data_IF_818469487165
#
_entry.id   IF_818469487165
#
_cell.length_a   1.000
_cell.length_b   1.000
_cell.length_c   1.000
_cell.angle_alpha   90.00
_cell.angle_beta   90.00
_cell.angle_gamma   90.00
#
_symmetry.space_group_name_H-M   'P 1'
#
loop_
_entity.id
_entity.type
_entity.pdbx_description
1 polymer ?
#
# COMPACT_ATOMS: atom_id res chain seq x y z
N UNK A 1 10.98 7.23 -35.01
CA UNK A 1 12.45 7.47 -34.21
C UNK A 1 12.35 7.16 -33.19
N UNK A 2 13.88 6.63 -32.34
CA UNK A 2 13.82 6.08 -30.93
C UNK A 2 14.48 6.71 -30.44
N UNK A 3 13.79 6.84 -29.35
CA UNK A 3 14.72 8.30 -28.18
C UNK A 3 15.76 7.64 -27.71
N UNK A 4 16.61 8.58 -28.22
CA UNK A 4 18.52 7.72 -27.49
C UNK A 4 18.47 7.36 -26.28
N UNK A 5 19.24 6.27 -26.09
CA UNK A 5 19.62 5.62 -24.85
C UNK A 5 19.40 6.61 -23.48
N UNK A 6 20.66 7.46 -24.27
CA UNK A 6 21.36 8.71 -23.56
C UNK A 6 19.96 9.62 -22.49
N UNK A 7 19.22 10.19 -24.13
CA UNK A 7 17.91 10.53 -23.37
C UNK A 7 16.97 10.25 -22.36
N UNK A 8 16.95 8.82 -22.74
CA UNK A 8 16.01 7.84 -21.78
C UNK A 8 16.83 7.56 -20.56
N UNK A 9 17.51 7.84 -20.06
CA UNK A 9 18.64 7.87 -18.60
C UNK A 9 18.61 9.37 -18.34
N UNK A 10 18.97 10.28 -18.78
CA UNK A 10 18.36 11.61 -18.56
C UNK A 10 17.36 12.16 -17.91
N UNK A 11 16.09 11.60 -18.51
CA UNK A 11 14.52 11.80 -18.29
C UNK A 11 14.84 10.75 -16.78
N UNK A 12 15.13 9.81 -16.78
CA UNK A 12 14.82 8.85 -15.73
C UNK A 12 15.69 9.39 -14.25
N UNK A 13 16.58 10.44 -14.46
CA UNK A 13 17.63 10.62 -13.94
C UNK A 13 16.94 11.20 -12.78
N UNK A 14 16.12 12.42 -13.47
CA UNK A 14 15.31 13.62 -12.90
C UNK A 14 14.02 12.95 -12.45
N UNK A 15 14.13 11.78 -12.94
CA UNK A 15 12.31 11.74 -12.26
C UNK A 15 12.00 10.09 -12.23
N UNK A 16 13.05 9.44 -11.38
CA UNK A 16 13.37 8.09 -10.94
C UNK A 16 11.98 7.24 -10.67
N UNK A 17 11.18 8.08 -10.99
CA UNK A 17 9.56 7.02 -11.01
C UNK A 17 9.28 6.84 -12.25
N UNK A 18 9.24 7.68 -13.17
CA UNK A 18 9.21 7.54 -14.88
C UNK A 18 9.69 5.68 -15.05
N UNK A 19 9.23 5.31 -16.15
CA UNK A 19 9.45 4.06 -16.74
C UNK A 19 9.58 4.77 -18.33
N UNK A 20 10.90 4.28 -18.96
CA UNK A 20 10.85 4.07 -20.39
C UNK A 20 11.06 2.92 -20.83
N UNK A 21 9.89 2.39 -21.39
CA UNK A 21 10.18 1.08 -22.14
C UNK A 21 10.47 1.35 -23.61
N UNK A 22 11.73 0.51 -24.28
CA UNK A 22 11.89 0.47 -25.81
C UNK A 22 12.47 -1.07 -26.11
N UNK A 23 11.96 -1.55 -26.89
CA UNK A 23 12.33 -3.07 -26.78
C UNK A 23 11.01 -3.74 -27.94
N UNK A 24 11.32 -5.20 -28.21
CA UNK A 24 11.04 -5.75 -29.29
C UNK A 24 10.17 -6.66 -28.21
N UNK A 25 9.97 -6.90 -26.61
CA UNK A 25 9.59 -7.70 -25.66
C UNK A 25 8.54 -7.26 -25.51
N UNK A 26 7.56 -7.66 -25.86
CA UNK A 26 6.21 -7.16 -25.56
C UNK A 26 5.49 -8.12 -24.17
N UNK A 27 5.89 -8.95 -24.02
CA UNK A 27 5.73 -10.05 -22.57
C UNK A 27 5.25 -9.29 -21.55
N UNK A 28 5.90 -8.49 -21.21
CA UNK A 28 6.15 -7.38 -20.31
C UNK A 28 4.61 -6.30 -20.20
N UNK A 29 4.27 -5.61 -21.21
CA UNK A 29 3.28 -4.87 -21.50
C UNK A 29 2.05 -5.37 -21.94
N UNK A 30 2.39 -6.68 -22.62
CA UNK A 30 1.66 -7.30 -23.42
C UNK A 30 -0.16 -7.57 -22.54
N UNK A 31 -0.15 -7.70 -21.01
CA UNK A 31 -1.51 -7.68 -20.37
C UNK A 31 -2.20 -6.17 -20.39
N UNK A 32 -1.79 -5.51 -20.84
CA UNK A 32 -2.33 -3.77 -20.56
C UNK A 32 -2.73 -3.17 -22.02
N UNK A 33 -2.41 -3.96 -22.88
CA UNK A 33 -2.93 -3.36 -24.40
C UNK A 33 -3.22 -4.46 -25.81
N UNK A 34 -4.38 -4.40 -25.98
CA UNK A 34 -4.89 -5.12 -26.98
C UNK A 34 -4.32 -5.75 -27.80
N UNK A 35 -4.19 -6.87 -28.76
CA UNK A 35 -2.73 -7.82 -29.30
C UNK A 35 -2.53 -7.03 -30.65
N UNK A 36 -3.59 -6.08 -31.21
CA UNK A 36 -3.60 -5.05 -32.15
C UNK A 36 -2.66 -3.32 -31.92
N UNK A 37 -2.77 -3.40 -30.53
CA UNK A 37 -2.11 -1.84 -30.22
C UNK A 37 -0.82 -2.60 -30.20
N UNK A 38 -0.40 -3.57 -29.40
CA UNK A 38 0.74 -4.34 -28.93
C UNK A 38 2.14 -4.50 -29.85
N UNK A 39 1.43 -4.60 -30.84
CA UNK A 39 2.22 -4.99 -32.42
C UNK A 39 2.65 -3.36 -33.03
N UNK A 40 1.50 -2.47 -32.51
CA UNK A 40 1.82 -1.16 -33.40
C UNK A 40 3.29 -0.42 -32.48
N UNK A 41 2.92 -0.40 -30.88
CA UNK A 41 3.68 0.26 -30.16
C UNK A 41 5.26 -0.11 -30.39
N UNK A 42 6.07 0.63 -30.76
CA UNK A 42 7.46 0.65 -31.02
C UNK A 42 8.10 1.59 -29.70
N UNK A 43 7.51 2.54 -28.76
CA UNK A 43 8.12 2.71 -27.27
C UNK A 43 6.57 3.48 -26.29
N UNK A 44 7.18 3.20 -24.82
CA UNK A 44 6.48 4.16 -24.36
C UNK A 44 6.57 4.65 -23.08
N UNK A 45 6.42 5.86 -23.25
CA UNK A 45 6.69 6.55 -21.82
C UNK A 45 5.92 6.27 -20.75
N UNK A 46 6.14 5.90 -19.33
CA UNK A 46 5.19 5.82 -18.58
C UNK A 46 5.58 6.70 -17.40
N UNK A 47 4.54 7.80 -17.36
CA UNK A 47 5.36 9.06 -16.27
C UNK A 47 4.32 8.68 -15.00
N UNK A 48 4.51 9.27 -13.95
CA UNK A 48 3.41 9.02 -12.86
C UNK A 48 3.04 10.78 -12.90
N UNK A 49 1.96 10.92 -12.88
CA UNK A 49 1.46 12.30 -12.29
C UNK A 49 0.76 12.33 -11.24
N UNK A 50 1.19 13.06 -10.35
CA UNK A 50 0.49 13.33 -9.29
C UNK A 50 0.62 15.11 -8.53
N UNK A 51 -0.71 14.92 -8.06
CA UNK A 51 -0.82 16.48 -7.22
C UNK A 51 -0.15 15.80 -5.71
N UNK A 52 0.17 16.99 -5.41
CA UNK A 52 0.62 17.18 -3.58
C UNK A 52 0.13 16.48 -2.93
N UNK A 53 -1.41 15.76 -2.80
CA UNK A 53 -1.94 14.42 -2.19
C UNK A 53 -2.06 13.30 -2.37
N UNK A 54 -1.90 13.23 -3.66
CA UNK A 54 -1.61 12.13 -5.02
C UNK A 54 -1.46 11.49 -5.57
N UNK A 55 -0.87 10.18 -6.01
CA UNK A 55 -0.61 9.62 -7.35
C UNK A 55 -1.86 9.80 -8.20
N UNK A 56 -2.50 10.77 -9.13
CA UNK A 56 -4.16 10.62 -9.69
C UNK A 56 -4.06 10.15 -11.11
N UNK A 57 -2.38 9.87 -12.15
CA UNK A 57 -2.56 9.48 -13.09
C UNK A 57 -1.74 8.90 -13.20
N UNK A 58 -1.20 8.38 -14.31
CA UNK A 58 -0.09 7.88 -15.26
C UNK A 58 -0.37 8.11 -16.78
N UNK A 59 0.54 9.19 -17.06
CA UNK A 59 1.02 9.85 -18.47
C UNK A 59 1.33 8.69 -19.23
N UNK A 60 0.36 7.92 -20.09
CA UNK A 60 1.25 6.60 -20.89
C UNK A 60 1.66 7.53 -22.60
N UNK A 61 2.71 7.96 -23.40
CA UNK A 61 2.76 8.29 -24.35
C UNK A 61 2.89 7.17 -24.91
N UNK A 62 2.75 7.07 -26.37
CA UNK A 62 2.63 5.73 -27.15
C UNK A 62 2.25 6.38 -28.79
N UNK A 63 3.64 6.44 -30.15
CA UNK A 63 3.44 6.76 -30.99
C UNK A 63 2.97 8.01 -31.16
N UNK A 64 3.24 9.24 -30.46
CA UNK A 64 3.00 10.81 -30.77
C UNK A 64 4.13 11.11 -31.53
N UNK A 65 3.79 12.46 -32.24
CA UNK A 65 4.40 13.28 -33.54
C UNK A 65 5.55 13.46 -32.15
N UNK A 66 5.04 14.34 -30.77
CA UNK A 66 6.05 14.59 -29.98
C UNK A 66 7.29 13.87 -29.63
N UNK A 67 7.39 12.44 -29.68
CA UNK A 67 8.48 11.21 -29.93
C UNK A 67 9.10 11.43 -31.12
N UNK A 68 8.92 11.90 -32.07
CA UNK A 68 9.22 11.61 -32.97
C UNK A 68 9.81 13.57 -34.01
N UNK A 69 9.66 14.43 -32.23
CA UNK A 69 9.99 15.92 -33.42
C UNK A 69 11.37 16.47 -32.35
N UNK A 70 11.51 15.40 -31.88
CA UNK A 70 12.97 16.06 -31.09
C UNK A 70 13.08 15.79 -29.45
N UNK A 71 13.78 15.92 -28.93
CA UNK A 71 14.08 15.96 -27.48
C UNK A 71 14.17 16.78 -26.73
N UNK A 72 13.97 18.08 -27.39
CA UNK A 72 13.72 19.67 -26.70
C UNK A 72 12.22 19.78 -25.98
N UNK A 73 11.42 19.25 -26.82
CA UNK A 73 9.96 19.48 -26.88
C UNK A 73 9.38 18.26 -25.35
N UNK A 74 9.93 16.81 -25.59
CA UNK A 74 9.85 15.80 -24.13
C UNK A 74 10.33 16.79 -23.34
N UNK A 75 11.22 17.15 -23.13
CA UNK A 75 12.08 17.53 -22.03
C UNK A 75 11.52 19.07 -21.39
N UNK A 76 10.27 19.95 -22.46
CA UNK A 76 9.99 20.93 -22.03
C UNK A 76 8.76 20.35 -21.05
N UNK A 77 8.04 19.45 -21.89
CA UNK A 77 6.75 18.67 -21.07
C UNK A 77 7.13 17.93 -19.55
N UNK A 78 7.98 16.91 -19.71
CA UNK A 78 8.74 16.45 -18.70
C UNK A 78 9.17 17.01 -17.74
N UNK A 79 9.30 18.24 -18.37
CA UNK A 79 10.34 19.41 -16.83
C UNK A 79 8.90 20.01 -16.10
N UNK A 80 8.17 20.37 -16.89
CA UNK A 80 6.72 20.81 -16.79
C UNK A 80 5.67 19.94 -15.31
N UNK A 81 5.79 18.76 -16.11
CA UNK A 81 5.41 17.65 -14.96
C UNK A 81 6.04 16.88 -14.28
N UNK A 82 7.28 16.66 -14.14
CA UNK A 82 7.76 15.58 -13.57
C UNK A 82 8.61 16.14 -12.28
N UNK A 83 8.87 17.82 -12.46
CA UNK A 83 8.99 18.50 -10.82
C UNK A 83 8.14 18.82 -9.87
N UNK A 84 6.74 18.98 -10.67
CA UNK A 84 5.61 18.96 -9.25
C UNK A 84 5.69 17.38 -8.75
N UNK A 85 5.08 16.42 -9.94
CA UNK A 85 5.26 15.42 -9.49
C UNK A 85 5.93 13.80 -8.53
N UNK A 86 7.48 15.15 -8.79
CA UNK A 86 8.50 14.24 -7.76
C UNK A 86 8.79 14.99 -6.63
N UNK A 87 8.34 15.89 -6.48
CA UNK A 87 7.94 16.80 -5.10
C UNK A 87 6.53 16.34 -4.56
N UNK A 88 5.36 15.56 -5.01
CA UNK A 88 4.54 15.20 -4.46
C UNK A 88 5.09 13.69 -3.84
N UNK A 89 5.45 13.08 -4.45
CA UNK A 89 6.35 11.42 -4.49
C UNK A 89 6.86 11.80 -2.75
N UNK A 90 8.11 12.36 -3.19
CA UNK A 90 8.83 12.71 -1.94
C UNK A 90 8.21 13.06 -1.12
N UNK A 91 6.96 14.31 -0.92
CA UNK A 91 6.33 14.54 0.13
C UNK A 91 5.40 13.61 0.46
N UNK A 92 5.00 12.62 -0.42
CA UNK A 92 3.98 11.34 0.13
C UNK A 92 4.74 9.97 1.03
N UNK A 93 6.23 10.03 0.30
CA UNK A 93 7.18 9.20 1.10
C UNK A 93 7.10 9.56 2.29
N UNK A 94 7.42 11.03 2.87
CA UNK A 94 7.81 11.51 3.58
C UNK A 94 6.92 11.70 4.53
N UNK A 95 5.30 11.84 4.46
CA UNK A 95 4.08 11.79 5.04
C UNK A 95 3.93 10.20 5.80
N UNK A 96 4.59 9.39 4.86
CA UNK A 96 4.40 8.09 4.91
C UNK A 96 5.07 7.54 6.56
N UNK A 97 6.36 7.94 6.37
CA UNK A 97 7.42 7.72 7.03
C UNK A 97 7.18 8.75 8.14
N UNK A 98 6.21 9.78 8.08
CA UNK A 98 6.25 10.48 9.60
C UNK A 98 4.67 9.61 9.96
N UNK A 99 4.15 8.84 9.02
CA UNK A 99 3.14 8.28 9.68
C UNK A 99 3.17 6.86 10.51
N UNK A 100 4.67 6.23 9.60
CA UNK A 100 5.12 5.01 10.80
C UNK A 100 5.73 5.34 11.94
N UNK A 101 6.26 6.80 12.14
CA UNK A 101 6.78 7.39 13.50
C UNK A 101 5.50 7.68 13.91
N UNK A 102 4.30 7.36 14.20
CA UNK A 102 3.39 7.97 15.10
C UNK A 102 2.19 7.11 15.01
N UNK A 103 2.30 6.33 14.24
CA UNK A 103 1.32 5.12 14.18
C UNK A 103 1.37 4.28 15.71
N UNK A 104 0.09 4.11 16.42
CA UNK A 104 0.10 3.50 17.84
C UNK A 104 -1.01 2.01 17.82
N UNK A 105 -0.32 1.08 18.18
CA UNK A 105 -0.60 0.03 18.57
C UNK A 105 -0.87 -0.53 20.00
N UNK A 106 -2.72 -0.37 20.35
CA UNK A 106 -2.94 -0.48 21.38
C UNK A 106 -2.85 -1.65 21.94
N UNK A 107 -2.94 -1.95 23.08
CA UNK A 107 -2.96 -3.44 23.69
C UNK A 107 -4.20 -4.13 24.13
N UNK A 108 -4.48 -5.51 23.93
CA UNK A 108 -5.85 -5.82 24.22
C UNK A 108 -6.48 -5.45 25.60
N UNK A 109 -5.55 -4.89 26.72
CA UNK A 109 -6.23 -4.60 27.76
C UNK A 109 -6.74 -2.99 28.10
N UNK A 110 -6.42 -2.25 26.84
CA UNK A 110 -6.78 -1.52 26.59
C UNK A 110 -8.62 -1.13 25.84
N UNK A 111 -8.79 -2.49 25.18
CA UNK A 111 -9.88 -2.23 24.26
C UNK A 111 -11.08 -1.67 24.30
N UNK A 112 -11.51 -1.90 25.95
CA UNK A 112 -12.83 -1.06 26.46
C UNK A 112 -12.60 0.37 26.75
N UNK A 113 -11.41 1.15 26.85
CA UNK A 113 -11.22 2.24 26.58
C UNK A 113 -11.10 2.91 25.38
N UNK A 114 -10.69 2.10 24.33
CA UNK A 114 -10.56 2.25 22.92
C UNK A 114 -11.88 2.43 22.52
N UNK A 115 -12.93 1.73 22.54
CA UNK A 115 -13.64 1.20 21.99
C UNK A 115 -14.84 2.39 22.32
N UNK A 116 -14.92 3.05 24.42
CA UNK A 116 -15.66 3.84 23.98
C UNK A 116 -15.22 5.31 23.30
N UNK A 117 -13.94 5.46 23.46
CA UNK A 117 -13.24 6.86 22.37
C UNK A 117 -13.54 6.65 21.06
N UNK A 118 -13.59 5.56 20.78
CA UNK A 118 -14.21 5.14 19.16
C UNK A 118 -15.99 5.65 18.91
N UNK A 119 -16.64 5.01 19.91
CA UNK A 119 -17.86 4.81 19.51
C UNK A 119 -18.24 6.85 19.96
N UNK A 120 -17.76 7.40 21.02
CA UNK A 120 -17.98 8.58 21.27
C UNK A 120 -17.51 9.55 20.23
N UNK A 121 -16.45 9.17 19.30
CA UNK A 121 -16.12 10.19 18.31
C UNK A 121 -16.48 10.04 16.47
N UNK A 122 -16.71 8.89 16.35
CA UNK A 122 -16.88 8.35 15.10
C UNK A 122 -18.71 7.90 14.83
N UNK A 123 -19.17 8.31 13.63
CA UNK A 123 -20.47 7.81 13.21
C UNK A 123 -20.45 6.23 13.02
N UNK A 124 -21.35 5.57 13.35
CA UNK A 124 -21.32 4.61 12.70
C UNK A 124 -21.78 4.18 11.24
N UNK A 125 -20.85 3.04 10.91
CA UNK A 125 -20.62 2.05 11.33
C UNK A 125 -19.27 1.77 11.27
N UNK A 126 -18.78 0.82 12.11
CA UNK A 126 -17.59 0.30 12.86
C UNK A 126 -17.26 -0.91 12.43
N UNK A 127 -16.34 -1.08 10.95
CA UNK A 127 -16.17 -2.74 10.77
C UNK A 127 -15.42 -3.19 12.11
N UNK A 128 -14.97 -4.10 12.69
CA UNK A 128 -14.32 -4.97 13.42
C UNK A 128 -13.43 -6.34 12.42
N UNK A 129 -12.40 -6.16 12.44
CA UNK A 129 -11.48 -7.37 11.60
C UNK A 129 -10.55 -7.72 13.08
N UNK A 130 -10.28 -9.04 12.54
CA UNK A 130 -9.27 -9.77 13.03
C UNK A 130 -8.16 -10.16 11.81
N UNK A 131 -7.21 -9.93 12.21
CA UNK A 131 -5.79 -10.35 11.23
C UNK A 131 -5.03 -11.38 11.54
N UNK A 132 -4.90 -12.74 11.19
CA UNK A 132 -3.77 -13.75 11.83
C UNK A 132 -2.84 -13.33 10.82
N UNK A 133 -1.82 -13.03 11.79
CA UNK A 133 -0.26 -12.91 11.35
C UNK A 133 1.07 -14.21 11.49
N UNK A 134 0.23 -14.67 11.71
CA UNK A 134 1.53 -16.70 12.01
C UNK A 134 1.92 -16.59 11.46
N UNK A 135 1.89 -16.78 10.41
CA UNK A 135 2.65 -17.04 9.09
C UNK A 135 3.86 -15.77 8.83
N UNK A 136 3.46 -14.57 9.11
CA UNK A 136 3.99 -13.85 8.58
C UNK A 136 5.51 -13.68 9.59
N UNK A 137 5.00 -14.01 10.96
CA UNK A 137 5.77 -14.40 12.29
C UNK A 137 6.88 -15.32 11.89
N UNK A 138 6.04 -16.43 11.55
CA UNK A 138 6.93 -17.73 11.29
C UNK A 138 7.56 -17.85 10.07
N UNK A 139 7.50 -17.22 8.62
CA UNK A 139 8.42 -16.59 7.88
C UNK A 139 9.75 -16.22 7.79
N UNK A 140 9.15 -14.81 8.68
CA UNK A 140 10.42 -13.98 9.30
C UNK A 140 11.23 -14.69 10.25
N UNK A 141 10.68 -15.22 11.35
CA UNK A 141 11.87 -16.28 12.25
C UNK A 141 12.38 -17.50 11.92
N UNK A 142 11.85 -18.23 10.32
CA UNK A 142 12.54 -18.62 9.67
C UNK A 142 13.90 -18.67 8.86
N UNK A 143 13.56 -17.06 8.04
CA UNK A 143 14.29 -16.83 7.70
C UNK A 143 15.83 -15.92 8.22
N UNK A 144 15.31 -15.45 9.44
CA UNK A 144 16.12 -14.72 10.62
C UNK A 144 16.23 -15.00 11.45
N UNK A 145 17.02 -16.30 12.09
CA UNK A 145 16.65 -17.24 13.44
C UNK A 145 17.27 -16.18 14.60
N UNK A 146 18.30 -14.97 14.51
CA UNK A 146 18.89 -14.24 15.31
C UNK A 146 17.96 -13.51 16.23
N UNK A 147 16.46 -12.87 14.95
CA UNK A 147 15.67 -11.74 15.91
C UNK A 147 14.74 -12.74 16.54
N UNK A 148 14.43 -11.95 17.71
CA UNK A 148 13.53 -12.44 18.62
C UNK A 148 11.77 -12.30 18.11
N UNK A 149 10.71 -13.32 18.08
CA UNK A 149 9.69 -13.47 17.84
C UNK A 149 8.78 -12.35 18.05
N UNK A 150 8.97 -11.88 19.10
CA UNK A 150 8.22 -10.68 20.08
C UNK A 150 9.00 -9.56 19.13
N UNK A 151 9.83 -9.20 18.79
CA UNK A 151 10.64 -7.94 18.21
C UNK A 151 9.43 -7.99 16.19
N UNK A 152 9.86 -9.22 16.11
CA UNK A 152 8.75 -9.79 14.77
C UNK A 152 7.24 -9.17 14.65
N UNK A 153 6.58 -9.78 15.53
CA UNK A 153 5.05 -9.07 15.87
C UNK A 153 5.21 -8.16 16.25
N UNK A 154 5.94 -7.03 17.14
CA UNK A 154 5.74 -5.92 16.75
C UNK A 154 6.02 -5.00 16.05
N UNK A 155 7.16 -5.21 15.06
CA UNK A 155 7.70 -4.70 13.95
C UNK A 155 6.04 -4.84 12.56
N UNK A 156 5.63 -6.24 12.65
CA UNK A 156 4.25 -6.28 11.77
C UNK A 156 3.74 -5.43 12.03
N UNK A 157 3.06 -5.23 13.49
CA UNK A 157 2.21 -4.89 13.90
C UNK A 157 2.11 -3.28 13.73
N UNK A 158 3.50 -3.12 13.88
CA UNK A 158 3.95 -1.27 13.60
C UNK A 158 3.43 -0.75 12.23
N UNK A 159 3.67 -1.94 11.27
CA UNK A 159 3.84 -1.71 9.94
C UNK A 159 2.07 -1.72 9.62
N UNK A 160 1.11 -2.45 10.58
CA UNK A 160 -0.33 -2.55 9.60
C UNK A 160 -0.60 -1.52 10.31
N UNK A 161 -0.72 -1.18 11.53
CA UNK A 161 -0.96 0.35 12.35
C UNK A 161 -0.89 1.75 11.67
N UNK A 162 0.44 1.22 10.70
CA UNK A 162 0.83 2.48 10.36
C UNK A 162 0.24 2.50 8.67
N UNK A 163 -0.17 1.28 7.70
CA UNK A 163 -1.04 1.26 7.00
C UNK A 163 -2.30 1.93 6.94
N UNK A 164 -2.98 1.95 7.98
CA UNK A 164 -4.41 2.24 8.81
C UNK A 164 -4.58 3.42 9.64
N UNK A 165 -3.16 4.00 9.74
CA UNK A 165 -3.23 4.89 10.29
C UNK A 165 -4.48 6.43 10.97
N UNK A 166 -5.04 6.39 9.57
CA UNK A 166 -6.26 7.56 9.43
C UNK A 166 -7.42 6.49 9.18
N UNK A 167 -7.48 5.67 8.90
CA UNK A 167 -9.06 4.44 8.90
C UNK A 167 -9.08 3.55 10.07
N UNK A 168 -8.29 3.31 10.31
CA UNK A 168 -8.41 2.14 11.77
C UNK A 168 -7.48 2.36 12.91
N UNK A 169 -8.10 1.98 14.00
CA UNK A 169 -7.36 1.62 15.04
C UNK A 169 -6.89 0.30 15.29
N UNK A 170 -5.66 -0.28 15.62
CA UNK A 170 -5.03 -1.19 15.85
C UNK A 170 -4.61 -1.09 17.05
N UNK A 171 -5.22 -3.09 17.85
CA UNK A 171 -4.89 -3.24 19.05
C UNK A 171 -3.90 -4.95 18.90
N UNK A 172 -3.12 -5.03 19.24
CA UNK A 172 -2.15 -6.23 19.66
C UNK A 172 -3.24 -7.32 20.62
N UNK A 173 -3.79 -8.20 20.15
CA UNK A 173 -4.43 -8.80 20.56
C UNK A 173 -4.05 -10.10 21.22
N UNK A 174 -3.02 -10.47 21.00
CA UNK A 174 -1.84 -11.98 21.61
C UNK A 174 -1.93 -12.97 20.40
N UNK A 175 -1.67 -14.19 20.87
CA UNK A 175 -1.81 -15.33 19.76
C UNK A 175 -1.25 -15.01 17.98
N UNK A 176 -0.43 -14.11 18.26
CA UNK A 176 -0.11 -13.84 16.30
C UNK A 176 -1.72 -13.09 15.60
N UNK A 177 -2.37 -12.60 16.45
CA UNK A 177 -3.55 -12.23 16.02
C UNK A 177 -3.18 -10.45 15.89
N UNK A 178 -3.88 -9.61 15.05
CA UNK A 178 -3.76 -7.90 14.91
C UNK A 178 -5.80 -8.11 15.54
N UNK A 179 -5.82 -6.66 16.21
CA UNK A 179 -7.49 -6.63 15.92
C UNK A 179 -7.37 -5.13 14.94
N UNK A 180 -8.57 -4.81 14.31
CA UNK A 180 -8.60 -3.72 13.48
C UNK A 180 -10.31 -3.31 13.75
N UNK A 181 -10.11 -1.95 14.67
CA UNK A 181 -11.29 -1.14 14.54
C UNK A 181 -11.16 -0.09 13.53
N UNK A 182 -12.13 -0.39 12.27
CA UNK A 182 -12.14 0.17 10.81
C UNK A 182 -13.23 1.28 10.78
N UNK A 183 -12.88 2.55 11.00
CA UNK A 183 -13.54 3.51 10.88
C UNK A 183 -14.30 4.16 9.81
N UNK A 184 -13.63 4.02 8.51
CA UNK A 184 -13.60 4.18 7.34
C UNK A 184 -14.98 3.67 6.46
N UNK A 185 -15.43 4.72 5.78
CA UNK A 185 -16.93 4.13 5.56
C UNK A 185 -16.77 3.38 3.65
N UNK A 186 -15.35 3.86 2.94
CA UNK A 186 -15.09 3.16 2.22
C UNK A 186 -14.41 1.55 2.22
N UNK A 187 -14.92 0.70 3.44
CA UNK A 187 -13.99 -0.41 3.17
C UNK A 187 -15.62 -1.30 2.21
N UNK A 188 -15.52 -1.66 1.23
CA UNK A 188 -16.00 -2.86 0.63
C UNK A 188 -16.08 -3.95 0.10
N UNK A 189 -14.73 -4.34 0.75
CA UNK A 189 -13.55 -5.39 0.53
C UNK A 189 -12.82 -5.99 1.58
N UNK A 190 -12.93 -6.45 2.69
CA UNK A 190 -12.19 -6.75 3.49
C UNK A 190 -10.84 -7.95 3.32
N UNK A 191 -11.45 -8.72 1.91
CA UNK A 191 -10.12 -9.59 2.24
C UNK A 191 -9.23 -8.83 1.08
N UNK A 192 -9.86 -7.51 0.26
CA UNK A 192 -8.55 -6.79 -0.15
C UNK A 192 -7.70 -6.04 0.92
N UNK A 193 -8.07 -5.51 1.94
CA UNK A 193 -7.43 -5.58 3.35
C UNK A 193 -6.15 -6.36 4.07
N UNK A 194 -6.82 -7.60 3.87
CA UNK A 194 -5.59 -8.71 3.52
C UNK A 194 -4.35 -8.99 2.58
N UNK A 195 -5.02 -8.54 2.30
CA UNK A 195 -4.16 -8.80 0.46
C UNK A 195 -2.98 -7.42 0.69
N UNK A 196 -3.85 -6.57 0.79
CA UNK A 196 -2.64 -5.27 0.43
C UNK A 196 -1.87 -5.21 1.78
N UNK A 197 -2.05 -5.60 3.14
CA UNK A 197 -0.89 -6.04 4.00
C UNK A 197 -0.61 -7.01 3.99
N UNK A 198 -0.75 -7.70 3.13
CA UNK A 198 0.52 -9.19 3.05
C UNK A 198 1.40 -8.68 1.98
N UNK A 199 0.96 -7.71 0.77
CA UNK A 199 1.73 -7.43 -0.36
C UNK A 199 2.65 -6.43 0.16
N UNK A 200 2.28 -5.49 1.50
CA UNK A 200 3.12 -4.12 1.69
C UNK A 200 4.18 -4.82 3.14
N UNK A 201 3.70 -5.81 3.61
CA UNK A 201 4.47 -6.81 4.21
C UNK A 201 5.82 -7.01 3.81
N UNK A 202 5.37 -7.90 2.58
CA UNK A 202 6.46 -8.40 2.11
C UNK A 202 7.28 -7.19 0.93
N UNK A 203 7.02 -6.33 0.78
CA UNK A 203 7.48 -5.12 0.53
C UNK A 203 8.61 -4.46 1.54
N UNK A 204 7.73 -4.54 2.40
CA UNK A 204 9.03 -3.39 3.76
C UNK A 204 9.79 -4.24 4.56
N UNK A 205 9.51 -5.70 4.62
CA UNK A 205 10.39 -6.96 5.44
C UNK A 205 10.94 -7.68 4.33
N UNK A 206 12.36 -7.23 4.10
CA UNK A 206 13.16 -8.28 2.87
C UNK A 206 13.18 -9.73 3.39
N UNK A 207 13.20 -9.84 5.05
CA UNK A 207 12.89 -11.07 5.46
C UNK A 207 11.96 -12.02 4.53
N UNK A 208 11.07 -11.56 4.19
CA UNK A 208 9.98 -12.11 3.71
C UNK A 208 9.78 -12.92 2.56
N UNK A 209 10.25 -14.23 1.94
CA UNK A 209 10.57 -14.99 0.74
C UNK A 209 9.42 -14.56 -0.39
N UNK A 210 7.71 -14.36 0.41
CA UNK A 210 6.75 -14.53 -0.36
C UNK A 210 5.94 -13.72 0.42
N UNK A 211 4.48 -13.14 -0.59
CA UNK A 211 3.84 -12.41 0.02
C UNK A 211 2.91 -13.67 1.63
N UNK A 212 2.65 -12.99 2.80
CA UNK A 212 2.29 -14.12 3.68
C UNK A 212 1.28 -14.06 3.65
N UNK A 213 0.47 -15.41 4.18
CA UNK A 213 -0.94 -15.56 3.49
C UNK A 213 -1.59 -15.21 5.51
N UNK A 214 -2.31 -14.07 4.85
CA UNK A 214 -2.99 -13.45 5.87
C UNK A 214 -4.27 -14.12 5.71
N UNK A 215 -5.22 -14.58 7.01
CA UNK A 215 -6.28 -14.32 7.21
C UNK A 215 -7.49 -13.41 7.93
N UNK A 216 -8.39 -12.90 7.73
CA UNK A 216 -9.14 -12.25 8.22
C UNK A 216 -10.42 -12.53 8.27
N UNK A 217 -11.13 -12.34 9.17
CA UNK A 217 -12.26 -12.27 9.84
C UNK A 217 -12.90 -10.90 10.28
N UNK A 218 -13.80 -10.74 10.00
CA UNK A 218 -14.57 -9.51 10.57
C UNK A 218 -16.29 -9.19 10.53
N UNK A 219 -16.77 -8.28 11.75
CA UNK A 219 -18.24 -8.25 11.87
C UNK A 219 -18.34 -6.68 11.75
N UNK A 220 -19.47 -6.50 11.57
CA UNK A 220 -19.45 -4.68 11.47
C UNK A 220 -20.35 -4.23 13.09
N UNK A 221 -20.02 -3.28 13.42
CA UNK A 221 -20.75 -2.41 14.75
C UNK A 221 -21.82 -1.45 14.02
N UNK A 222 -22.68 -1.25 14.71
CA UNK A 222 -23.44 -1.79 15.76
C UNK A 222 -24.41 -3.02 15.33
N UNK A 223 -23.92 -4.06 16.09
CA UNK A 223 -24.65 -5.40 16.17
C UNK A 223 -25.67 -5.47 17.38
N UNK A 224 -26.56 -6.05 17.18
CA UNK A 224 -27.89 -6.22 18.33
C UNK A 224 -27.08 -6.29 19.71
N UNK A 225 -27.20 -5.91 20.69
CA UNK A 225 -26.91 -6.61 22.40
C UNK A 225 -25.22 -6.81 22.25
N UNK A 226 -24.55 -6.22 21.35
CA UNK A 226 -22.96 -5.88 21.55
C UNK A 226 -22.38 -4.80 21.87
N UNK A 227 -22.06 -4.86 22.50
CA UNK A 227 -21.27 -3.64 22.48
C UNK A 227 -19.84 -3.04 21.48
N UNK A 228 -19.23 -2.60 21.14
CA UNK A 228 -18.01 -2.51 20.71
C UNK A 228 -16.84 -3.54 20.61
N UNK A 229 -16.60 -3.52 22.23
CA UNK A 229 -15.58 -3.85 22.76
C UNK A 229 -16.49 -5.48 23.19
N UNK A 230 -17.50 -6.11 23.11
CA UNK A 230 -18.12 -7.06 23.87
C UNK A 230 -18.21 -7.65 21.80
N UNK A 231 -18.39 -7.43 21.23
CA UNK A 231 -17.77 -7.58 19.81
C UNK A 231 -16.88 -8.34 19.31
N UNK A 232 -15.75 -7.23 19.33
CA UNK A 232 -14.17 -7.51 19.43
C UNK A 232 -13.87 -8.69 19.93
N UNK A 233 -14.23 -9.23 21.60
CA UNK A 233 -13.76 -9.76 22.48
C UNK A 233 -14.60 -11.28 21.63
N UNK A 234 -15.65 -11.40 21.04
CA UNK A 234 -16.31 -12.43 20.53
C UNK A 234 -15.70 -13.08 19.49
N UNK A 235 -15.04 -12.06 18.23
CA UNK A 235 -14.52 -12.00 17.25
C UNK A 235 -13.20 -13.27 17.66
N UNK A 236 -12.01 -12.37 18.34
CA UNK A 236 -10.95 -13.06 18.86
C UNK A 236 -10.91 -14.74 19.47
N UNK A 237 -12.23 -14.80 19.84
CA UNK A 237 -12.79 -16.37 20.31
C UNK A 237 -13.80 -17.46 19.55
N UNK A 238 -13.54 -16.79 18.18
CA UNK A 238 -14.40 -17.73 16.93
C UNK A 238 -13.53 -18.26 16.37
N UNK A 239 -12.28 -18.08 16.60
CA UNK A 239 -11.37 -18.56 15.61
C UNK A 239 -10.26 -19.10 16.02
#
# INVERSE_FOLDING_TARGET
MRVASEDAQELLSRSPAGYVWQGDDLTRIAPYFSRRESTTIRQILVFPIGTAEVADALLIVAASPYLESGQEFLRVILAAIAEPSARAIANNRSRVTRRLANAVVFKIEDLDTVAERITGRVEEPIIVATLEIGDAISQVATTSAHIDRYRIRRDILQIIASLFATTATTIDAGDQKALLLIHDDQVDDIELIAHHVSASLHHMMPELPAPPALRVAHDTYPRKEHSLASLARQMLQTQ
#
